data_IF_006372471478
#
_entry.id   IF_006372471478
#
_cell.length_a   1.000
_cell.length_b   1.000
_cell.length_c   1.000
_cell.angle_alpha   90.00
_cell.angle_beta   90.00
_cell.angle_gamma   90.00
#
_symmetry.space_group_name_H-M   'P 1'
#
loop_
_entity.id
_entity.type
_entity.pdbx_description
1 polymer ?
#
# COMPACT_ATOMS: atom_id res chain seq x y z
N UNK A 1 1.55 -16.19 -11.55
CA UNK A 1 1.54 -15.10 -12.63
C UNK A 1 2.03 -14.08 -11.41
N UNK A 2 2.49 -13.05 -11.91
CA UNK A 2 3.13 -11.74 -11.35
C UNK A 2 2.11 -10.43 -12.38
N UNK A 3 1.47 -9.94 -11.35
CA UNK A 3 1.10 -8.62 -12.10
C UNK A 3 1.57 -7.20 -11.59
N UNK A 4 2.04 -6.36 -11.96
CA UNK A 4 1.94 -5.26 -11.82
C UNK A 4 0.74 -4.07 -12.27
N UNK A 5 0.68 -3.13 -11.35
CA UNK A 5 -0.35 -2.34 -11.72
C UNK A 5 0.38 -0.67 -10.71
N UNK A 6 0.33 0.19 -11.61
CA UNK A 6 0.25 1.77 -11.11
C UNK A 6 -0.25 2.59 -10.11
N UNK A 7 0.18 2.84 -9.21
CA UNK A 7 -0.89 3.81 -8.46
C UNK A 7 -0.03 5.27 -8.12
N UNK A 8 -0.68 6.28 -8.20
CA UNK A 8 -0.26 7.82 -8.31
C UNK A 8 1.02 7.88 -7.01
N UNK A 9 0.78 7.38 -5.98
CA UNK A 9 1.79 7.43 -4.99
C UNK A 9 2.38 6.30 -4.65
N UNK A 10 2.02 4.93 -4.75
CA UNK A 10 2.45 3.77 -4.52
C UNK A 10 2.59 2.66 -5.78
N UNK A 11 3.60 1.40 -5.61
CA UNK A 11 3.01 0.54 -6.27
C UNK A 11 2.66 -1.05 -5.99
N UNK A 12 2.25 -1.59 -7.15
CA UNK A 12 1.26 -2.60 -6.84
C UNK A 12 2.08 -4.01 -7.31
N UNK A 13 2.28 -4.97 -6.58
CA UNK A 13 2.85 -6.26 -6.69
C UNK A 13 1.50 -7.22 -6.27
N UNK A 14 1.24 -7.80 -7.69
CA UNK A 14 0.33 -9.19 -6.98
C UNK A 14 0.86 -10.47 -7.66
N UNK A 15 0.95 -11.66 -6.38
CA UNK A 15 1.44 -12.61 -6.55
C UNK A 15 0.03 -13.83 -6.46
N UNK A 16 -0.06 -14.99 -7.52
CA UNK A 16 -0.97 -15.27 -7.88
C UNK A 16 -0.63 -16.96 -8.26
N UNK A 17 -0.81 -17.64 -7.38
CA UNK A 17 -1.45 -19.23 -7.56
C UNK A 17 -2.60 -19.74 -8.69
N UNK A 18 -2.44 -19.53 -9.59
CA UNK A 18 -3.33 -20.27 -10.70
C UNK A 18 -3.03 -21.62 -11.41
N UNK A 19 -2.32 -22.48 -10.59
CA UNK A 19 -2.38 -23.70 -10.91
C UNK A 19 -3.44 -24.91 -10.98
N UNK A 20 -3.33 -25.66 -12.42
CA UNK A 20 -3.89 -26.56 -12.20
C UNK A 20 -5.34 -25.91 -13.13
N UNK A 21 -5.78 -24.53 -13.02
CA UNK A 21 -6.86 -23.22 -13.61
C UNK A 21 -6.88 -23.45 -14.65
N UNK A 22 -8.09 -24.25 -15.94
CA UNK A 22 -7.54 -23.42 -17.15
C UNK A 22 -9.07 -23.19 -17.84
N UNK A 23 -9.18 -22.49 -19.01
CA UNK A 23 -10.42 -22.50 -19.92
C UNK A 23 -10.63 -23.11 -20.80
N UNK A 24 -11.94 -23.57 -20.52
CA UNK A 24 -12.21 -24.55 -21.96
C UNK A 24 -13.07 -24.18 -22.55
N UNK A 25 -12.54 -24.13 -24.00
CA UNK A 25 -13.19 -23.44 -25.14
C UNK A 25 -14.22 -23.79 -25.40
N UNK A 26 -14.71 -25.56 -25.20
CA UNK A 26 -15.69 -26.35 -25.71
C UNK A 26 -16.94 -25.80 -24.29
N UNK A 27 -16.56 -26.07 -23.32
CA UNK A 27 -17.72 -25.80 -22.19
C UNK A 27 -17.48 -24.34 -21.93
N UNK A 28 -17.16 -23.54 -22.52
CA UNK A 28 -16.87 -21.78 -22.13
C UNK A 28 -16.75 -21.62 -20.59
N UNK A 29 -15.82 -22.47 -19.87
CA UNK A 29 -16.30 -22.39 -18.83
C UNK A 29 -14.58 -23.22 -17.87
N UNK A 30 -14.32 -22.16 -16.79
CA UNK A 30 -12.90 -22.40 -16.55
C UNK A 30 -13.27 -23.82 -15.61
N UNK A 31 -12.49 -24.98 -15.83
CA UNK A 31 -11.77 -26.14 -15.77
C UNK A 31 -10.70 -26.37 -14.33
N UNK A 32 -11.53 -26.82 -13.49
CA UNK A 32 -9.61 -26.90 -12.37
C UNK A 32 -9.24 -28.74 -12.25
N UNK A 33 -8.47 -28.52 -12.54
CA UNK A 33 -7.68 -30.27 -12.12
C UNK A 33 -6.55 -29.87 -10.82
N UNK A 34 -7.37 -30.11 -9.49
CA UNK A 34 -6.49 -29.44 -8.64
C UNK A 34 -5.61 -30.79 -7.92
N UNK A 35 -6.14 -31.99 -8.61
CA UNK A 35 -4.64 -33.02 -8.12
C UNK A 35 -3.21 -32.67 -8.68
N UNK A 36 -3.37 -32.09 -10.48
CA UNK A 36 -1.95 -30.73 -10.42
C UNK A 36 -1.34 -29.77 -9.58
N UNK A 37 -1.99 -28.91 -8.72
CA UNK A 37 -2.14 -27.94 -8.02
C UNK A 37 -0.83 -28.14 -7.01
N UNK A 38 -0.06 -27.24 -6.74
CA UNK A 38 0.84 -27.67 -5.44
C UNK A 38 1.28 -26.36 -4.68
N UNK A 39 1.78 -26.17 -3.43
CA UNK A 39 1.95 -24.80 -3.25
C UNK A 39 3.53 -23.99 -3.93
N UNK A 40 3.24 -22.93 -4.27
CA UNK A 40 4.07 -22.28 -5.18
C UNK A 40 4.76 -21.33 -4.30
N UNK A 41 6.34 -21.13 -3.96
CA UNK A 41 7.17 -19.85 -3.47
C UNK A 41 7.72 -19.26 -4.26
N UNK A 42 7.52 -17.72 -4.36
CA UNK A 42 8.27 -16.68 -5.26
C UNK A 42 9.14 -15.71 -4.47
N UNK A 43 9.74 -14.95 -5.24
CA UNK A 43 10.62 -13.76 -4.22
C UNK A 43 10.47 -12.14 -5.35
N UNK A 44 9.52 -11.42 -4.11
CA UNK A 44 9.12 -10.29 -4.69
C UNK A 44 10.00 -9.09 -4.49
N UNK A 45 10.46 -7.48 -4.90
CA UNK A 45 11.26 -6.89 -4.69
C UNK A 45 10.89 -5.53 -4.70
N UNK A 46 10.83 -4.46 -4.40
CA UNK A 46 10.26 -3.02 -4.38
C UNK A 46 10.98 -2.83 -6.01
N UNK A 47 11.97 -3.33 -6.49
CA UNK A 47 12.78 -3.11 -7.55
C UNK A 47 11.69 -3.81 -8.91
N UNK A 48 10.49 -4.80 -8.79
CA UNK A 48 10.18 -5.15 -9.31
C UNK A 48 8.96 -4.64 -9.86
N UNK A 49 8.44 -3.98 -9.28
CA UNK A 49 7.73 -2.53 -9.43
C UNK A 49 8.12 -1.72 -11.08
N UNK A 50 7.49 -1.31 -11.49
CA UNK A 50 8.00 -0.71 -12.51
C UNK A 50 7.82 0.92 -12.54
N UNK A 51 8.35 1.88 -11.81
CA UNK A 51 7.93 3.12 -10.85
C UNK A 51 8.15 4.09 -12.53
N UNK A 52 9.09 3.53 -13.63
CA UNK A 52 8.52 4.82 -14.43
C UNK A 52 8.14 4.50 -15.71
N UNK A 53 6.97 4.02 -15.32
CA UNK A 53 5.53 3.59 -16.55
C UNK A 53 4.29 4.84 -15.66
N UNK A 54 3.69 4.44 -17.16
CA UNK A 54 2.27 5.69 -16.85
C UNK A 54 2.40 7.07 -17.14
N UNK A 55 1.38 7.75 -16.76
CA UNK A 55 1.08 9.23 -17.06
C UNK A 55 1.92 10.25 -15.91
N UNK A 56 1.91 9.45 -14.70
CA UNK A 56 2.40 10.57 -13.88
C UNK A 56 3.42 9.44 -12.81
N UNK A 57 4.54 8.64 -13.41
CA UNK A 57 5.73 8.29 -12.73
C UNK A 57 6.19 8.54 -11.31
N UNK A 58 6.27 7.54 -10.63
CA UNK A 58 6.69 7.94 -9.16
C UNK A 58 8.46 8.35 -8.67
N UNK A 59 9.25 8.61 -9.14
CA UNK A 59 10.67 9.30 -8.69
C UNK A 59 10.94 8.60 -7.55
N UNK A 60 11.50 7.51 -7.51
CA UNK A 60 12.48 6.52 -6.69
C UNK A 60 13.81 6.89 -6.83
N UNK A 61 14.35 8.15 -6.80
CA UNK A 61 15.96 8.60 -6.81
C UNK A 61 15.91 9.10 -5.84
N UNK A 62 16.97 8.39 -5.40
CA UNK A 62 17.21 8.32 -3.67
C UNK A 62 16.42 7.50 -2.46
N UNK A 63 15.26 7.24 -2.90
CA UNK A 63 14.56 6.63 -2.01
C UNK A 63 15.65 4.94 -1.54
N UNK A 64 15.97 4.89 -0.45
CA UNK A 64 16.21 3.79 -0.07
C UNK A 64 15.57 2.83 0.89
N UNK A 65 14.66 3.03 1.24
CA UNK A 65 13.88 2.25 1.83
C UNK A 65 12.53 2.11 1.47
N UNK A 66 11.84 1.22 1.16
CA UNK A 66 10.23 1.15 0.85
C UNK A 66 9.96 0.41 1.72
N UNK A 67 7.89 1.03 2.56
CA UNK A 67 7.18 0.41 2.90
C UNK A 67 6.67 -0.65 2.15
N UNK A 68 6.64 -1.51 2.67
CA UNK A 68 5.46 -3.08 1.82
C UNK A 68 4.71 -3.63 2.85
N UNK A 69 3.03 -3.22 2.44
CA UNK A 69 2.43 -3.52 2.87
C UNK A 69 1.58 -5.35 1.79
N UNK A 70 1.39 -6.09 2.87
CA UNK A 70 1.31 -7.41 2.20
C UNK A 70 -0.39 -7.76 2.83
N UNK A 71 -1.24 -7.47 2.01
CA UNK A 71 -2.90 -7.98 2.10
C UNK A 71 -3.06 -8.48 2.89
N UNK A 72 -3.51 -9.95 2.23
CA UNK A 72 -3.50 -11.01 2.68
C UNK A 72 -3.31 -11.61 4.40
N UNK A 73 -1.92 -11.13 4.23
CA UNK A 73 -0.78 -11.27 5.77
C UNK A 73 -1.20 -10.23 6.62
N UNK A 74 -1.68 -8.95 6.55
CA UNK A 74 -2.02 -7.86 7.19
C UNK A 74 -0.93 -7.32 7.57
N UNK A 75 0.15 -7.42 6.98
CA UNK A 75 1.98 -7.07 7.35
C UNK A 75 2.63 -6.19 6.53
N UNK A 76 2.96 -5.53 7.55
CA UNK A 76 4.21 -4.91 7.09
C UNK A 76 5.76 -4.63 7.19
N UNK A 77 6.09 -5.04 6.15
CA UNK A 77 8.03 -4.57 6.08
C UNK A 77 8.63 -3.94 5.69
N UNK A 78 9.78 -2.94 6.18
CA UNK A 78 10.75 -2.04 5.33
C UNK A 78 11.76 -2.85 4.65
N UNK A 79 11.97 -2.77 3.14
CA UNK A 79 12.70 -3.41 2.52
C UNK A 79 13.49 -2.55 1.93
N UNK A 80 15.17 -2.33 1.67
CA UNK A 80 15.52 -2.01 0.60
C UNK A 80 15.37 -2.03 -0.86
N UNK A 81 15.65 -1.57 -2.03
CA UNK A 81 15.43 -1.33 -3.13
C UNK A 81 15.28 -2.84 -3.69
N UNK A 82 16.43 -3.79 -3.73
CA UNK A 82 16.85 -4.81 -4.01
C UNK A 82 16.80 -6.05 -3.29
N UNK A 83 15.89 -5.75 -1.80
CA UNK A 83 15.79 -6.66 -0.89
C UNK A 83 14.69 -7.49 -1.27
N UNK A 84 14.82 -9.20 -1.03
CA UNK A 84 13.92 -9.68 -1.71
C UNK A 84 12.87 -10.08 -0.34
N UNK A 85 11.72 -10.36 -0.60
CA UNK A 85 10.88 -10.67 -0.05
C UNK A 85 10.01 -12.30 -0.27
N UNK A 86 10.29 -13.49 0.58
CA UNK A 86 9.53 -14.69 0.40
C UNK A 86 8.20 -14.86 0.31
N UNK A 87 7.45 -15.23 -0.23
CA UNK A 87 5.75 -15.77 -0.47
C UNK A 87 5.18 -16.88 -0.98
N UNK A 88 5.13 -17.65 -0.08
CA UNK A 88 4.32 -18.40 -0.45
C UNK A 88 3.03 -18.31 -0.67
N UNK A 89 2.48 -19.77 -1.38
CA UNK A 89 0.98 -19.38 -2.07
C UNK A 89 0.44 -21.05 -2.11
N UNK A 90 -0.80 -21.19 -1.64
CA UNK A 90 -1.35 -22.50 -2.03
C UNK A 90 -1.92 -22.55 -3.07
N UNK A 91 -2.21 -23.32 -3.57
CA UNK A 91 -3.28 -23.55 -4.78
C UNK A 91 -4.57 -22.71 -4.74
N UNK A 92 -4.73 -21.92 -5.99
CA UNK A 92 -5.86 -20.89 -6.14
C UNK A 92 -5.70 -19.88 -5.12
N UNK A 93 -4.51 -19.40 -4.10
CA UNK A 93 -4.71 -18.11 -3.72
C UNK A 93 -3.48 -17.26 -3.95
N UNK A 94 -3.82 -15.91 -3.45
CA UNK A 94 -3.39 -14.58 -4.40
C UNK A 94 -2.34 -13.73 -2.94
N UNK A 95 -1.28 -13.15 -3.39
CA UNK A 95 -1.03 -11.79 -2.28
C UNK A 95 -1.12 -10.61 -2.98
N UNK A 96 -1.23 -9.56 -2.16
CA UNK A 96 -1.16 -8.36 -3.04
C UNK A 96 -0.40 -7.76 -1.88
N UNK A 97 1.07 -6.84 -2.65
CA UNK A 97 2.08 -6.32 -2.20
C UNK A 97 1.88 -4.91 -2.50
N UNK A 98 1.69 -3.55 -1.74
CA UNK A 98 1.39 -2.04 -1.92
C UNK A 98 2.77 -2.09 -1.46
N UNK A 99 3.20 -1.44 -2.29
CA UNK A 99 4.92 -0.58 -2.12
C UNK A 99 4.98 0.65 -1.99
N UNK A 100 5.32 1.47 -1.34
CA UNK A 100 5.62 2.51 -0.77
C UNK A 100 6.92 3.27 -0.67
N UNK A 101 7.42 4.31 -1.06
CA UNK A 101 8.28 4.75 -0.98
C UNK A 101 8.76 5.65 0.06
N UNK A 102 9.66 5.38 1.27
CA UNK A 102 9.84 6.23 2.45
C UNK A 102 11.03 7.67 2.08
N UNK A 103 9.69 8.38 2.40
CA UNK A 103 10.44 9.80 2.66
C UNK A 103 10.90 9.74 4.11
N UNK A 104 11.80 10.61 4.49
CA UNK A 104 12.37 11.49 4.99
C UNK A 104 11.85 12.61 5.85
N UNK A 105 10.96 13.29 7.03
CA UNK A 105 10.55 14.29 7.38
C UNK A 105 11.42 15.27 8.30
N UNK A 106 12.02 16.08 7.81
CA UNK A 106 13.68 16.51 7.81
C UNK A 106 14.18 16.54 9.79
N UNK A 107 12.77 17.17 10.03
CA UNK A 107 12.64 18.16 11.87
C UNK A 107 12.61 16.68 12.71
N UNK A 108 12.72 15.87 12.85
CA UNK A 108 12.54 14.49 13.63
C UNK A 108 13.30 13.52 13.11
N UNK A 109 13.58 13.63 11.54
CA UNK A 109 14.11 12.35 10.68
C UNK A 109 12.97 10.92 11.26
N UNK A 110 11.69 11.85 10.71
CA UNK A 110 10.50 10.86 10.85
C UNK A 110 10.61 10.02 9.38
N UNK A 111 10.30 8.94 9.44
CA UNK A 111 10.26 8.10 7.78
C UNK A 111 8.74 7.95 8.11
N UNK A 112 8.11 8.60 6.67
CA UNK A 112 6.78 8.23 6.79
C UNK A 112 6.57 7.10 4.83
N UNK A 113 5.80 6.45 4.81
CA UNK A 113 4.92 5.72 3.87
C UNK A 113 3.62 6.03 3.80
N UNK A 114 3.19 6.40 2.82
CA UNK A 114 1.64 5.99 2.79
C UNK A 114 1.38 4.51 2.13
N UNK A 115 0.32 4.22 2.90
CA UNK A 115 0.00 2.57 2.57
C UNK A 115 -1.49 3.09 1.25
N UNK A 116 -2.53 3.53 2.38
CA UNK A 116 -4.27 3.38 1.57
C UNK A 116 -5.36 2.69 2.19
N UNK A 117 -6.11 2.68 1.75
CA UNK A 117 -7.11 1.78 2.33
C UNK A 117 -7.13 0.15 2.78
N UNK A 118 -7.12 -0.29 3.57
CA UNK A 118 -6.47 -1.68 3.43
C UNK A 118 -7.31 -2.71 3.53
N UNK A 119 -8.86 -2.37 3.28
CA UNK A 119 -10.28 -3.13 2.86
C UNK A 119 -10.52 -3.12 1.56
N UNK A 120 -9.55 -2.46 0.72
CA UNK A 120 -9.40 -2.61 -0.61
C UNK A 120 -8.47 -3.13 -1.21
N UNK A 121 -8.89 -4.28 -2.16
CA UNK A 121 -7.74 -5.03 -3.36
C UNK A 121 -6.73 -3.61 -3.44
N UNK A 122 -7.44 -2.41 -4.39
CA UNK A 122 -6.26 -1.59 -4.26
C UNK A 122 -6.14 -0.84 -3.75
N UNK A 123 -5.66 -1.10 -2.49
CA UNK A 123 -5.25 -0.21 -1.13
C UNK A 123 -4.68 0.75 -1.69
N UNK A 124 -4.05 1.17 -2.04
CA UNK A 124 -2.92 2.47 -2.75
C UNK A 124 -3.78 3.32 -3.22
N UNK A 125 -4.41 2.76 -4.20
CA UNK A 125 -5.51 3.50 -5.18
C UNK A 125 -6.55 4.39 -4.88
N UNK A 126 -6.70 4.38 -3.72
CA UNK A 126 -7.88 5.32 -2.76
C UNK A 126 -7.11 6.61 -2.76
N UNK A 127 -5.68 6.82 -2.91
CA UNK A 127 -5.23 8.02 -2.61
C UNK A 127 -5.21 8.63 -3.28
N UNK A 128 -4.97 9.77 -3.79
CA UNK A 128 -5.62 10.88 -4.56
C UNK A 128 -4.43 12.42 -4.58
N UNK A 129 -4.24 12.09 -3.42
CA UNK A 129 -2.80 13.59 -2.93
C UNK A 129 -2.05 12.80 -1.55
N UNK A 130 -0.98 13.76 -1.49
CA UNK A 130 0.10 13.70 -0.66
C UNK A 130 0.95 14.63 -0.16
N UNK A 131 0.37 15.29 0.57
CA UNK A 131 0.95 16.34 0.55
C UNK A 131 2.18 16.69 1.83
N UNK A 132 2.93 17.42 1.97
CA UNK A 132 4.10 17.74 3.23
C UNK A 132 4.84 19.25 3.59
N UNK A 133 3.50 19.51 4.62
CA UNK A 133 4.18 20.82 5.29
C UNK A 133 5.02 20.94 6.21
N UNK A 134 6.10 21.80 5.88
CA UNK A 134 7.39 21.22 6.57
C UNK A 134 7.89 22.85 7.03
N UNK A 135 7.71 23.56 7.99
CA UNK A 135 7.85 24.67 8.76
C UNK A 135 9.42 24.82 9.37
N UNK A 136 10.55 25.67 9.57
CA UNK A 136 11.67 25.21 10.25
C UNK A 136 10.98 25.33 11.74
N UNK A 137 10.14 25.91 12.32
CA UNK A 137 9.89 26.30 13.63
C UNK A 137 8.67 25.47 13.94
N UNK A 138 8.01 24.85 12.64
CA UNK A 138 6.73 24.22 13.64
C UNK A 138 6.68 22.44 13.44
N UNK A 139 5.70 21.85 13.80
CA UNK A 139 5.55 20.55 13.49
C UNK A 139 4.93 19.90 11.83
N UNK A 140 5.71 18.80 11.88
CA UNK A 140 5.84 18.21 10.57
C UNK A 140 3.99 17.96 10.12
N UNK A 141 3.23 18.24 9.18
CA UNK A 141 1.59 18.27 8.72
C UNK A 141 2.29 17.69 7.20
N UNK A 142 1.49 15.82 7.59
CA UNK A 142 1.29 15.28 6.45
C UNK A 142 -0.02 15.57 5.97
N UNK A 143 -0.99 15.82 4.90
CA UNK A 143 -2.31 15.38 4.38
C UNK A 143 -2.20 14.28 3.36
N UNK A 144 -3.43 13.58 3.09
CA UNK A 144 -3.54 12.77 2.59
C UNK A 144 -4.75 12.71 1.98
N UNK A 145 -5.11 12.94 0.60
CA UNK A 145 -6.29 12.72 -0.03
C UNK A 145 -6.88 11.33 -0.21
N UNK A 146 -8.00 10.74 0.08
CA UNK A 146 -8.31 9.75 0.18
C UNK A 146 -9.31 9.78 -0.52
N UNK A 147 -10.19 8.98 -1.29
CA UNK A 147 -10.85 8.58 -1.94
C UNK A 147 -11.96 7.18 -1.44
N UNK A 148 -12.91 7.18 -0.81
CA UNK A 148 -13.58 6.21 -0.52
C UNK A 148 -13.59 5.80 0.91
N UNK A 149 -13.77 5.26 1.37
CA UNK A 149 -13.70 4.75 2.77
C UNK A 149 -13.18 3.24 3.38
N UNK A 150 -13.08 3.20 5.24
CA UNK A 150 -12.74 2.19 5.63
C UNK A 150 -11.46 2.53 6.55
N UNK A 151 -10.54 1.45 6.51
CA UNK A 151 -9.61 1.83 7.40
C UNK A 151 -8.21 1.87 6.69
N UNK A 152 -8.06 3.54 7.03
CA UNK A 152 -6.60 3.95 5.89
C UNK A 152 -5.51 3.55 6.84
N UNK A 153 -4.41 3.16 6.59
CA UNK A 153 -2.86 2.75 6.74
C UNK A 153 -1.92 3.83 6.04
N UNK A 154 -0.63 3.96 7.19
CA UNK A 154 0.39 4.16 6.45
C UNK A 154 1.74 3.56 7.68
N UNK A 155 2.69 3.72 6.89
CA UNK A 155 3.71 3.47 8.06
C UNK A 155 4.39 5.31 8.52
N UNK A 156 4.83 4.87 9.59
CA UNK A 156 5.68 6.33 10.54
C UNK A 156 6.44 5.33 11.22
N UNK A 157 7.68 6.07 11.59
CA UNK A 157 8.63 5.29 12.22
C UNK A 157 8.83 5.78 13.99
N UNK A 158 7.19 7.32 14.11
CA UNK A 158 6.67 7.63 15.33
C UNK A 158 5.84 7.73 15.39
N UNK A 159 5.43 7.77 16.51
CA UNK A 159 3.97 7.89 16.78
C UNK A 159 2.99 9.64 16.34
N UNK A 160 2.42 9.68 15.94
CA UNK A 160 1.77 11.12 15.46
C UNK A 160 1.26 11.95 16.99
N UNK A 161 1.06 12.89 16.95
CA UNK A 161 0.59 13.66 17.62
C UNK A 161 -0.74 13.91 17.94
N UNK A 162 -1.18 14.13 16.72
CA UNK A 162 -2.68 14.00 16.26
C UNK A 162 -3.10 13.59 15.05
N UNK A 163 -4.03 13.30 14.64
CA UNK A 163 -5.18 12.62 13.21
C UNK A 163 -6.31 13.51 12.76
N UNK A 164 -6.32 14.44 12.20
CA UNK A 164 -7.51 14.97 11.63
C UNK A 164 -8.23 14.35 10.55
N UNK A 165 -9.57 14.06 10.19
CA UNK A 165 -9.98 14.31 9.02
C UNK A 165 -11.31 15.45 9.12
N UNK A 166 -11.06 15.68 7.43
CA UNK A 166 -11.54 17.13 7.48
C UNK A 166 -11.61 18.40 8.02
N UNK A 167 -10.16 18.53 8.79
CA UNK A 167 -9.75 19.38 10.07
C UNK A 167 -10.92 18.86 11.04
N UNK A 168 -11.51 17.65 11.47
CA UNK A 168 -11.72 17.29 12.75
C UNK A 168 -10.80 16.27 13.39
N UNK A 169 -10.55 16.79 14.97
CA UNK A 169 -9.77 15.52 15.17
C UNK A 169 -10.54 14.00 15.74
N UNK A 170 -9.60 13.05 15.18
CA UNK A 170 -10.28 12.09 15.38
C UNK A 170 -9.11 10.93 16.12
N UNK A 171 -9.69 9.60 16.88
CA UNK A 171 -8.93 8.75 17.68
C UNK A 171 -8.38 7.85 16.36
N UNK A 172 -7.21 7.29 16.36
CA UNK A 172 -6.20 6.79 15.73
C UNK A 172 -5.51 6.06 16.43
N UNK A 173 -5.22 4.40 16.12
CA UNK A 173 -4.12 3.82 16.72
C UNK A 173 -3.02 3.44 15.98
N UNK A 174 -2.16 3.47 17.08
CA UNK A 174 -0.08 3.29 16.23
C UNK A 174 0.40 1.75 16.97
N UNK A 175 0.30 0.88 16.03
CA UNK A 175 0.95 -0.43 16.85
C UNK A 175 1.83 -1.09 15.64
N UNK A 176 3.11 -1.21 16.14
CA UNK A 176 4.15 -1.58 14.76
C UNK A 176 4.80 -0.50 13.84
N UNK A 177 4.59 0.54 14.42
CA UNK A 177 5.01 1.78 13.04
C UNK A 177 3.86 1.86 12.60
N UNK A 178 2.74 1.35 12.48
CA UNK A 178 1.66 1.72 11.48
C UNK A 178 0.32 2.43 12.19
N UNK A 179 0.10 3.50 11.64
CA UNK A 179 -1.19 4.27 11.89
C UNK A 179 -2.04 4.06 11.54
N UNK A 180 -3.30 3.48 11.68
CA UNK A 180 -4.66 3.11 11.56
C UNK A 180 -5.83 4.10 12.06
N UNK A 181 -6.29 4.84 11.06
CA UNK A 181 -7.62 5.68 11.04
C UNK A 181 -9.40 5.37 10.12
N UNK A 182 -9.96 5.27 10.91
CA UNK A 182 -11.41 4.70 10.37
C UNK A 182 -11.82 6.19 9.34
N UNK A 183 -11.56 6.29 8.10
CA UNK A 183 -12.44 6.92 7.16
C UNK A 183 -14.41 6.71 7.18
N UNK A 184 -14.79 7.88 7.60
CA UNK A 184 -15.75 7.28 7.44
C UNK A 184 -16.39 7.27 6.04
N UNK A 185 -17.36 6.59 6.13
CA UNK A 185 -18.20 6.69 4.25
C UNK A 185 -18.91 8.55 4.67
N UNK A 186 -18.81 8.57 3.31
CA UNK A 186 -19.11 10.30 2.99
C UNK A 186 -20.70 9.81 2.13
N UNK A 187 -21.53 10.39 1.80
CA UNK A 187 -22.83 10.35 1.22
C UNK A 187 -22.83 10.85 0.08
N UNK A 188 -21.20 11.61 0.07
CA UNK A 188 -20.76 12.91 -1.46
C UNK A 188 -20.06 12.07 -2.10
N UNK A 189 -19.87 12.56 -3.44
CA UNK A 189 -18.39 12.05 -3.81
C UNK A 189 -17.05 12.39 -3.86
N UNK A 190 -16.97 13.08 -2.37
CA UNK A 190 -16.34 14.18 -2.27
C UNK A 190 -15.07 13.36 -1.95
N UNK A 191 -13.42 13.64 -1.97
CA UNK A 191 -12.71 13.10 -1.66
C UNK A 191 -12.73 13.55 0.15
N UNK A 192 -12.00 12.44 0.70
CA UNK A 192 -11.65 12.83 2.28
C UNK A 192 -10.22 13.31 2.69
N UNK A 193 -9.85 14.35 3.31
CA UNK A 193 -8.53 14.88 3.70
C UNK A 193 -8.19 14.27 4.98
N UNK A 194 -7.20 13.26 4.70
CA UNK A 194 -6.65 12.74 6.00
C UNK A 194 -5.36 13.37 6.37
N UNK A 195 -5.22 14.08 7.67
CA UNK A 195 -4.06 14.92 8.43
C UNK A 195 -3.23 14.06 9.42
N UNK A 196 -2.00 14.02 9.45
CA UNK A 196 -1.12 13.42 10.68
C UNK A 196 -0.12 14.48 11.06
N UNK A 197 -0.17 15.12 12.10
CA UNK A 197 1.18 16.28 12.60
C UNK A 197 1.94 15.67 13.74
N UNK A 198 2.92 15.86 13.52
CA UNK A 198 4.14 15.05 13.74
C UNK A 198 5.36 15.70 14.42
#
# INVERSE_FOLDING_TARGET
>A
MFSCMYLQYTGVLGAFNCQGGGWCSKSRSNKSAPDCSKSVTCLASPKDVEWNQGKNPISIKGVNTFAVYMFQQNKLKLLQPSEKIEISLDPFTFELLTVSPVRVLPKKLIQFAPIGLVNMLNTGGAIESVEFEEHEDSLSLVRIGVKGCGEMRMFASEKPIACKIDGEGVKFHYVDKMVKVQVPWLSSSRSTLVEYLF
#
